data_IF_417268607274
#
_entry.id   IF_417268607274
#
_cell.length_a   1.000
_cell.length_b   1.000
_cell.length_c   1.000
_cell.angle_alpha   90.00
_cell.angle_beta   90.00
_cell.angle_gamma   90.00
#
_symmetry.space_group_name_H-M   'P 1'
#
loop_
_entity.id
_entity.type
_entity.pdbx_description
1 polymer ?
#
# COMPACT_ATOMS: atom_id res chain seq x y z
N UNK A 1 56.21 -1.43 -12.18
CA UNK A 1 55.59 -0.81 -11.24
C UNK A 1 54.32 -0.37 -12.49
N UNK A 2 54.20 -0.50 -13.58
CA UNK A 2 52.80 -0.15 -14.15
C UNK A 2 51.78 -1.28 -14.56
N UNK A 3 51.64 -2.60 -14.59
CA UNK A 3 51.33 -3.60 -14.55
C UNK A 3 50.43 -3.70 -13.34
N UNK A 4 50.78 -4.10 -11.82
CA UNK A 4 50.14 -4.03 -10.82
C UNK A 4 49.49 -3.07 -10.59
N UNK A 5 49.29 -1.64 -11.17
CA UNK A 5 48.58 -0.57 -11.20
C UNK A 5 47.39 -0.30 -11.40
N UNK A 6 48.10 -0.91 -12.71
CA UNK A 6 46.60 -1.48 -14.18
C UNK A 6 45.68 -2.46 -13.39
N UNK A 7 46.24 -3.49 -12.81
CA UNK A 7 45.44 -4.50 -12.34
C UNK A 7 44.66 -3.99 -11.32
N UNK A 8 45.03 -3.47 -10.35
CA UNK A 8 44.28 -2.75 -9.06
C UNK A 8 42.72 -2.00 -9.69
N UNK A 9 43.33 -1.04 -10.47
CA UNK A 9 42.26 -0.18 -10.63
C UNK A 9 41.41 -0.78 -11.63
N UNK A 10 41.65 -1.90 -12.41
CA UNK A 10 40.23 -2.76 -13.13
C UNK A 10 39.68 -3.58 -11.70
N UNK A 11 40.56 -3.85 -11.01
CA UNK A 11 40.08 -4.39 -10.36
C UNK A 11 38.34 -3.85 -8.83
N UNK A 12 39.04 -2.39 -9.04
CA UNK A 12 38.08 -1.18 -8.34
C UNK A 12 37.30 -1.14 -9.27
N UNK A 13 37.49 -1.08 -10.32
CA UNK A 13 36.48 -0.66 -11.54
C UNK A 13 35.55 -2.42 -11.38
N UNK A 14 35.75 -3.55 -11.54
CA UNK A 14 34.66 -3.96 -11.42
C UNK A 14 33.95 -4.33 -10.43
N UNK A 15 33.98 -3.96 -8.63
CA UNK A 15 33.88 -4.05 -7.47
C UNK A 15 33.01 -2.78 -7.43
N UNK A 16 33.18 -1.78 -8.05
CA UNK A 16 31.81 -0.80 -8.31
C UNK A 16 30.75 -1.10 -9.59
N UNK A 17 31.03 -1.89 -10.41
CA UNK A 17 29.78 -2.28 -10.98
C UNK A 17 29.05 -3.11 -10.57
N UNK A 18 29.16 -3.88 -9.58
CA UNK A 18 28.15 -4.81 -8.45
C UNK A 18 27.75 -4.08 -7.84
N UNK A 19 27.84 -2.90 -7.46
CA UNK A 19 26.92 -2.56 -6.67
C UNK A 19 25.46 -1.31 -6.81
N UNK A 20 25.08 -2.20 -7.59
CA UNK A 20 23.51 -2.02 -8.65
C UNK A 20 22.62 -1.67 -7.34
N UNK A 21 21.88 -0.45 -6.77
CA UNK A 21 20.65 -0.59 -5.81
C UNK A 21 19.23 -0.97 -6.21
N UNK A 22 18.97 -1.99 -6.19
CA UNK A 22 17.84 -2.57 -6.91
C UNK A 22 16.61 -2.10 -6.17
N UNK A 23 16.03 -1.00 -6.13
CA UNK A 23 14.89 -0.46 -6.22
C UNK A 23 13.74 -1.48 -6.93
N UNK A 24 13.80 -2.41 -6.69
CA UNK A 24 12.23 -3.21 -6.91
C UNK A 24 11.25 -3.58 -5.68
N UNK A 25 10.62 -2.01 -5.87
CA UNK A 25 9.55 -1.65 -5.29
C UNK A 25 8.06 -2.73 -6.13
N UNK A 26 8.74 -4.09 -5.50
CA UNK A 26 7.75 -5.18 -6.37
C UNK A 26 6.34 -4.54 -6.14
N UNK A 27 5.51 -4.79 -7.49
CA UNK A 27 3.73 -4.39 -6.62
C UNK A 27 3.39 -5.81 -6.53
N UNK A 28 3.60 -5.43 -4.52
CA UNK A 28 2.78 -6.52 -3.95
C UNK A 28 1.27 -7.23 -4.56
N UNK A 29 1.43 -8.41 -5.08
CA UNK A 29 0.32 -9.44 -5.21
C UNK A 29 -0.96 -9.22 -3.85
N UNK A 30 -1.96 -8.61 -4.30
CA UNK A 30 -2.87 -8.37 -3.63
C UNK A 30 -3.92 -9.29 -3.34
N UNK A 31 -4.86 -9.97 -2.08
CA UNK A 31 -5.70 -10.86 -2.21
C UNK A 31 -7.09 -10.63 -3.49
N UNK A 32 -7.59 -11.34 -4.00
CA UNK A 32 -8.37 -10.93 -4.82
C UNK A 32 -9.87 -10.18 -4.41
N UNK A 33 -9.86 -10.97 -3.04
CA UNK A 33 -11.09 -10.07 -2.32
C UNK A 33 -11.05 -8.95 -2.10
N UNK A 34 -10.09 -7.63 -2.38
CA UNK A 34 -9.38 -6.67 -1.51
C UNK A 34 -10.45 -5.76 -2.54
N UNK A 35 -10.30 -4.66 -2.14
CA UNK A 35 -11.15 -3.70 -2.39
C UNK A 35 -10.62 -2.07 -2.48
N UNK A 36 -10.60 -1.72 -3.95
CA UNK A 36 -10.28 -0.14 -3.65
C UNK A 36 -10.90 0.89 -2.80
N UNK A 37 -10.78 1.49 -2.34
CA UNK A 37 -11.45 2.94 -1.27
C UNK A 37 -10.52 4.17 -0.99
N UNK A 38 -11.28 5.08 -0.90
CA UNK A 38 -10.19 6.10 -0.21
C UNK A 38 -11.06 6.50 1.41
N UNK A 39 -9.75 6.43 1.98
CA UNK A 39 -9.79 6.15 3.45
C UNK A 39 -9.55 8.05 3.69
N UNK A 40 -11.01 8.43 4.44
CA UNK A 40 -11.05 9.95 4.63
C UNK A 40 -10.81 10.09 5.92
N UNK A 41 -11.18 9.32 7.05
CA UNK A 41 -11.06 10.00 8.42
C UNK A 41 -10.39 8.63 9.38
N UNK A 42 -9.52 8.18 9.87
CA UNK A 42 -8.95 7.50 11.45
C UNK A 42 -9.23 7.78 12.47
N UNK A 43 -9.85 7.26 13.29
CA UNK A 43 -10.37 7.16 14.70
C UNK A 43 -10.34 5.79 15.22
N UNK A 44 -8.78 5.32 15.64
CA UNK A 44 -9.38 3.72 15.33
C UNK A 44 -10.15 3.26 16.90
N UNK A 45 -11.03 2.69 17.34
CA UNK A 45 -10.67 1.33 15.91
C UNK A 45 -11.72 1.79 14.65
N UNK A 46 -12.60 2.41 14.56
CA UNK A 46 -13.05 3.16 13.57
C UNK A 46 -12.45 4.07 12.26
N UNK A 47 -13.01 3.31 11.38
CA UNK A 47 -11.91 4.03 9.39
C UNK A 47 -13.64 4.52 8.95
N UNK A 48 -13.56 5.67 8.05
CA UNK A 48 -14.22 6.29 7.23
C UNK A 48 -13.56 5.88 5.51
N UNK A 49 -14.12 4.85 4.94
CA UNK A 49 -13.78 4.63 3.94
C UNK A 49 -14.74 4.61 2.71
N UNK A 50 -14.95 5.61 1.80
CA UNK A 50 -15.91 5.79 0.87
C UNK A 50 -16.76 6.55 1.72
N UNK A 51 -16.68 7.50 2.40
CA UNK A 51 -18.11 8.36 3.15
C UNK A 51 -18.84 7.01 4.14
N UNK A 52 -18.01 5.79 4.24
CA UNK A 52 -18.80 4.84 4.92
C UNK A 52 -18.35 4.90 6.26
N UNK A 53 -18.45 4.78 7.54
CA UNK A 53 -17.72 4.13 8.75
C UNK A 53 -17.79 2.37 9.13
N UNK A 54 -16.19 2.17 8.88
CA UNK A 54 -16.30 0.90 9.22
C UNK A 54 -15.47 0.67 10.41
N UNK A 55 -15.48 -0.56 11.06
CA UNK A 55 -14.81 -0.57 12.40
C UNK A 55 -13.73 -1.74 11.94
N UNK A 56 -12.44 -1.57 12.22
CA UNK A 56 -11.34 -2.59 12.44
C UNK A 56 -11.66 -3.86 13.05
N UNK A 57 -11.22 -4.84 12.74
CA UNK A 57 -11.45 -6.36 13.74
C UNK A 57 -10.81 -6.28 14.41
N UNK A 58 -10.76 -7.54 15.53
CA UNK A 58 -9.37 -8.02 16.25
C UNK A 58 -8.30 -8.52 15.19
N UNK A 59 -6.96 -8.23 15.21
CA UNK A 59 -5.74 -8.59 14.55
C UNK A 59 -6.08 -8.09 13.36
N UNK A 60 -6.83 -6.87 13.33
CA UNK A 60 -6.33 -6.10 11.65
C UNK A 60 -5.07 -5.61 11.54
N UNK A 61 -4.53 -5.27 10.53
CA UNK A 61 -3.35 -4.77 9.55
C UNK A 61 -3.41 -3.80 9.10
N UNK A 62 -2.62 -3.10 9.46
CA UNK A 62 -2.41 -2.09 8.26
C UNK A 62 -0.65 -2.24 7.51
N UNK A 63 -0.75 -1.63 6.73
CA UNK A 63 0.36 -1.66 6.08
C UNK A 63 0.57 -0.29 5.19
N UNK A 64 2.34 -0.22 5.19
CA UNK A 64 2.20 1.12 4.72
C UNK A 64 2.94 1.02 3.15
N UNK A 65 3.12 1.66 2.28
CA UNK A 65 3.34 2.05 1.28
C UNK A 65 5.19 1.13 0.92
N UNK A 66 5.51 1.02 2.05
CA UNK A 66 6.60 0.21 1.96
C UNK A 66 6.57 -1.76 2.43
N UNK A 67 5.33 -1.78 2.47
CA UNK A 67 4.39 -3.07 3.23
C UNK A 67 5.04 -3.68 4.84
N UNK A 68 5.38 -2.59 5.26
CA UNK A 68 5.69 -2.35 6.81
C UNK A 68 4.11 -1.98 7.85
N UNK A 69 4.64 -3.37 8.83
CA UNK A 69 3.48 -2.83 9.27
C UNK A 69 3.16 -1.75 10.23
N UNK A 70 2.00 -0.74 10.22
CA UNK A 70 1.78 0.51 10.31
C UNK A 70 0.80 -0.21 11.93
N UNK A 71 1.24 0.75 13.08
CA UNK A 71 0.18 0.69 14.12
C UNK A 71 -0.89 1.15 14.10
N UNK A 72 -2.19 0.53 14.38
CA UNK A 72 -3.31 1.16 14.26
C UNK A 72 -3.60 2.14 14.34
N UNK A 73 -3.48 2.72 16.38
CA UNK A 73 -3.47 3.27 16.74
C UNK A 73 -2.67 4.76 16.22
N UNK A 74 -1.75 4.26 15.51
CA UNK A 74 -0.84 6.10 15.09
C UNK A 74 -0.88 5.94 13.73
N UNK A 75 -1.77 5.13 12.52
CA UNK A 75 -2.37 5.35 11.43
C UNK A 75 -2.82 6.99 11.55
N UNK A 76 -2.39 7.31 10.66
CA UNK A 76 -3.04 9.08 10.30
C UNK A 76 -3.55 9.19 8.68
N UNK A 77 -3.14 7.99 8.24
CA UNK A 77 -3.29 7.97 6.85
C UNK A 77 -4.52 8.79 6.06
N UNK A 78 -5.02 9.13 5.22
CA UNK A 78 -6.24 9.53 4.27
C UNK A 78 -5.24 9.47 2.74
N UNK A 79 -5.96 9.38 2.03
CA UNK A 79 -5.85 8.64 0.47
C UNK A 79 -6.66 7.56 0.25
N UNK A 80 -5.86 6.84 -0.86
CA UNK A 80 -6.18 5.62 -1.78
C UNK A 80 -5.39 4.27 -1.14
N UNK A 81 -6.72 3.76 -0.37
CA UNK A 81 -6.13 2.15 0.01
C UNK A 81 -6.89 1.23 -0.97
N UNK A 82 -6.25 -0.30 -0.45
CA UNK A 82 -6.58 -1.44 -0.44
C UNK A 82 -7.19 -1.86 0.91
N UNK A 83 -8.64 -2.42 0.76
CA UNK A 83 -8.79 -2.73 1.97
C UNK A 83 -9.30 -4.30 1.45
N UNK A 84 -9.54 -5.38 3.08
CA UNK A 84 -10.06 -6.33 2.67
C UNK A 84 -11.07 -6.46 4.26
N UNK A 85 -12.64 -6.96 3.84
CA UNK A 85 -13.25 -7.56 5.13
C UNK A 85 -13.41 -9.12 5.69
N UNK A 86 -13.03 -9.20 6.61
CA UNK A 86 -13.67 -10.91 7.33
C UNK A 86 -15.12 -10.83 6.66
N UNK A 87 -15.03 -12.23 7.42
CA UNK A 87 -16.52 -12.63 7.14
C UNK A 87 -17.20 -12.01 7.66
N UNK A 88 -17.36 -11.78 9.00
CA UNK A 88 -17.98 -11.12 9.93
C UNK A 88 -18.21 -9.43 8.91
N UNK A 89 -17.28 -8.94 8.15
CA UNK A 89 -17.76 -7.54 7.63
C UNK A 89 -16.91 -6.28 8.36
N UNK A 90 -15.78 -7.10 9.15
CA UNK A 90 -14.68 -6.04 9.84
C UNK A 90 -13.50 -5.94 8.74
N UNK A 91 -13.31 -4.32 9.11
CA UNK A 91 -11.65 -4.25 8.37
C UNK A 91 -10.38 -5.59 8.93
N UNK A 92 -10.11 -6.44 8.18
CA UNK A 92 -8.82 -6.95 8.32
C UNK A 92 -7.68 -6.69 8.06
N UNK A 93 -7.51 -6.12 6.44
CA UNK A 93 -6.00 -6.05 6.29
C UNK A 93 -6.51 -4.90 5.63
N UNK A 94 -5.92 -3.37 5.39
CA UNK A 94 -5.55 -2.31 4.89
C UNK A 94 -4.15 -1.71 4.62
N UNK A 95 -3.91 -2.13 3.23
CA UNK A 95 -3.00 -1.34 2.47
C UNK A 95 -3.10 -0.18 1.89
N UNK A 96 -1.86 0.53 2.69
CA UNK A 96 -1.67 1.92 2.05
C UNK A 96 -1.14 1.97 0.36
N UNK A 97 -1.85 2.72 -0.48
CA UNK A 97 -1.23 2.34 -1.88
C UNK A 97 -0.31 3.83 -2.44
N UNK A 98 0.91 3.19 -3.28
CA UNK A 98 1.37 3.81 -4.04
C UNK A 98 0.46 4.46 -5.46
N UNK A 99 0.87 5.46 -5.78
CA UNK A 99 0.18 5.96 -7.02
C UNK A 99 0.34 5.25 -7.85
N UNK A 100 1.39 4.32 -8.31
CA UNK A 100 1.36 3.11 -9.73
C UNK A 100 0.43 2.04 -9.17
N UNK A 101 0.51 1.86 -7.57
CA UNK A 101 -0.39 0.60 -7.51
C UNK A 101 -2.01 0.96 -7.51
N UNK A 102 -2.27 2.05 -7.53
CA UNK A 102 -3.73 2.96 -7.54
C UNK A 102 -4.40 2.76 -9.50
N UNK A 103 -2.98 2.86 -10.04
CA UNK A 103 -2.91 2.74 -11.69
C UNK A 103 -3.59 1.18 -11.83
N UNK A 104 -2.78 0.33 -11.45
CA UNK A 104 -2.99 -0.62 -11.51
C UNK A 104 -4.54 -1.22 -10.81
N UNK A 105 -4.81 -1.20 -9.61
CA UNK A 105 -6.09 -1.14 -9.80
C UNK A 105 -7.18 -0.62 -10.27
N UNK A 106 -7.01 0.39 -11.00
CA UNK A 106 -7.76 0.85 -11.75
C UNK A 106 -7.90 -0.02 -13.25
N UNK A 107 -6.83 -0.24 -13.60
CA UNK A 107 -6.58 -1.01 -14.39
C UNK A 107 -7.21 -2.77 -14.50
N UNK A 108 -7.41 -3.42 -12.83
CA UNK A 108 -8.15 -4.15 -12.78
C UNK A 108 -9.80 -3.87 -12.60
N UNK A 109 -9.70 -3.07 -13.44
CA UNK A 109 -11.43 -2.50 -13.19
C UNK A 109 -11.98 -2.20 -11.67
N UNK A 110 -11.24 -2.30 -10.42
CA UNK A 110 -11.76 -1.80 -9.63
C UNK A 110 -11.98 -0.09 -9.32
N UNK A 111 -13.35 -0.13 -9.43
CA UNK A 111 -13.85 1.41 -9.44
C UNK A 111 -14.12 1.63 -7.56
N UNK A 112 -13.44 3.03 -7.30
CA UNK A 112 -13.59 3.76 -5.73
C UNK A 112 -15.07 3.56 -5.68
N UNK A 113 -15.93 3.11 -4.79
CA UNK A 113 -17.41 3.19 -4.47
C UNK A 113 -18.09 4.28 -4.68
N UNK A 114 -18.58 4.43 -5.48
CA UNK A 114 -19.15 6.19 -5.77
C UNK A 114 -19.98 6.46 -4.41
N UNK A 115 -19.79 7.24 -3.79
CA UNK A 115 -20.82 7.53 -2.55
C UNK A 115 -22.04 7.35 -2.83
N UNK A 116 -22.50 6.47 -2.03
CA UNK A 116 -23.99 6.28 -2.18
C UNK A 116 -24.58 7.40 -1.82
N UNK A 117 -25.21 8.07 -2.62
CA UNK A 117 -25.86 9.52 -2.96
C UNK A 117 -27.24 9.23 -2.01
N UNK A 118 -27.54 9.34 -0.87
CA UNK A 118 -28.38 9.12 0.09
C UNK A 118 -29.58 10.37 -0.51
N UNK A 119 -30.52 9.93 -1.43
CA UNK A 119 -31.62 10.74 -1.39
C UNK A 119 -32.26 10.60 -1.01
N UNK A 120 -32.41 11.74 0.02
CA UNK A 120 -33.61 12.15 0.92
C UNK A 120 -34.62 12.73 -0.03
N UNK A 121 -35.69 11.66 -0.40
CA UNK A 121 -37.02 11.83 -0.22
C UNK A 121 -37.71 12.96 0.96
N UNK A 122 -37.86 13.98 0.96
CA UNK A 122 -38.13 14.69 1.50
C UNK A 122 -39.88 15.14 1.00
#
# INVERSE_FOLDING_TARGET
>A
MKKTQVMQLLLIIVLITLSHPVFSQLQRNFPPDSKLGKLTAVTFPQFTINDQQMIMGAGGQIRGIDNMIILPSTANYVGLIRYQLDIMGYLHRIWILTPDEVKAAEHEGQQIPAPKKRFFFF
#
